data_IF_993359575216
#
_entry.id   IF_993359575216
#
_cell.length_a   1.000
_cell.length_b   1.000
_cell.length_c   1.000
_cell.angle_alpha   90.00
_cell.angle_beta   90.00
_cell.angle_gamma   90.00
#
_symmetry.space_group_name_H-M   'P 1'
#
loop_
_entity.id
_entity.type
_entity.pdbx_description
1 polymer ?
#
# COMPACT_ATOMS: atom_id res chain seq x y z
N UNK A 1 -34.23 1.86 -18.80
CA UNK A 1 -33.20 2.61 -19.15
C UNK A 1 -32.79 3.42 -17.71
N UNK A 2 -32.72 3.80 -17.17
CA UNK A 2 -32.42 4.54 -15.86
C UNK A 2 -31.71 3.55 -14.71
N UNK A 3 -32.98 2.12 -14.59
CA UNK A 3 -32.44 1.16 -13.60
C UNK A 3 -31.14 0.11 -13.54
N UNK A 4 -30.90 0.05 -14.98
CA UNK A 4 -29.94 -0.42 -15.70
C UNK A 4 -28.39 0.12 -15.40
N UNK A 5 -28.94 1.34 -15.60
CA UNK A 5 -27.33 2.36 -15.66
C UNK A 5 -27.22 2.92 -13.93
N UNK A 6 -28.05 2.66 -12.92
CA UNK A 6 -27.73 2.84 -11.60
C UNK A 6 -27.08 1.52 -11.12
N UNK A 7 -27.49 0.43 -11.53
CA UNK A 7 -27.12 -0.56 -11.12
C UNK A 7 -25.09 -0.85 -11.35
N UNK A 8 -24.76 -0.55 -12.72
CA UNK A 8 -23.88 -0.36 -13.25
C UNK A 8 -22.84 0.90 -12.85
N UNK A 9 -23.43 1.41 -12.19
CA UNK A 9 -22.64 2.74 -11.54
C UNK A 9 -22.28 2.01 -10.50
N UNK A 10 -23.26 1.31 -9.75
CA UNK A 10 -22.92 0.89 -8.06
C UNK A 10 -21.70 -0.58 -8.53
N UNK A 11 -22.22 -1.59 -9.19
CA UNK A 11 -21.13 -2.73 -9.52
C UNK A 11 -19.60 -1.89 -10.15
N UNK A 12 -19.76 -0.91 -10.67
CA UNK A 12 -18.60 -0.40 -10.62
C UNK A 12 -17.97 0.47 -9.29
N UNK A 13 -18.38 0.74 -8.76
CA UNK A 13 -17.78 1.61 -7.44
C UNK A 13 -17.86 0.48 -6.23
N UNK A 14 -18.72 -0.77 -6.58
CA UNK A 14 -18.32 -1.67 -5.47
C UNK A 14 -16.76 -2.65 -5.82
N UNK A 15 -17.15 -2.62 -7.31
CA UNK A 15 -15.43 -3.51 -7.91
C UNK A 15 -14.31 -2.32 -7.47
N UNK A 16 -14.02 -0.97 -7.78
CA UNK A 16 -13.25 -0.16 -7.48
C UNK A 16 -12.78 0.07 -6.23
N UNK A 17 -14.09 -0.16 -5.32
CA UNK A 17 -13.24 -0.40 -4.09
C UNK A 17 -12.90 -1.91 -3.88
N UNK A 18 -13.08 -2.69 -3.69
CA UNK A 18 -12.85 -3.99 -3.73
C UNK A 18 -11.27 -4.36 -4.38
N UNK A 19 -11.07 -3.82 -5.76
CA UNK A 19 -9.08 -3.38 -6.10
C UNK A 19 -8.65 -3.01 -5.31
N UNK A 20 -8.70 -1.64 -4.85
CA UNK A 20 -7.96 -0.87 -3.80
C UNK A 20 -8.02 -1.62 -2.05
N UNK A 21 -8.76 -2.54 -1.61
CA UNK A 21 -8.63 -3.32 -0.88
C UNK A 21 -7.75 -4.44 -1.32
N UNK A 22 -7.69 -5.29 -2.41
CA UNK A 22 -6.45 -6.15 -2.70
C UNK A 22 -5.36 -5.61 -2.82
N UNK A 23 -5.52 -4.32 -3.44
CA UNK A 23 -4.09 -3.89 -3.61
C UNK A 23 -3.41 -3.39 -2.12
N UNK A 24 -4.08 -3.15 -1.01
CA UNK A 24 -4.01 -2.89 0.18
C UNK A 24 -3.06 -4.27 0.79
N UNK A 25 -3.60 -5.55 0.27
CA UNK A 25 -3.91 -6.26 1.05
C UNK A 25 -2.34 -6.67 0.62
N UNK A 26 -1.85 -7.16 -0.78
CA UNK A 26 -0.64 -7.21 -1.51
C UNK A 26 0.26 -6.03 -0.94
N UNK A 27 0.25 -4.87 -0.61
CA UNK A 27 1.04 -3.72 -0.17
C UNK A 27 1.40 -4.54 1.60
N UNK A 28 0.48 -4.83 2.18
CA UNK A 28 0.68 -5.72 4.04
C UNK A 28 1.55 -6.81 3.52
N UNK A 29 1.05 -7.92 2.87
CA UNK A 29 2.12 -9.13 2.10
C UNK A 29 3.30 -8.44 2.29
N UNK A 30 3.92 -7.53 1.34
CA UNK A 30 4.97 -7.35 0.76
C UNK A 30 5.89 -5.94 2.01
N UNK A 31 5.12 -5.21 2.65
CA UNK A 31 5.42 -5.12 4.06
C UNK A 31 5.93 -6.08 5.04
N UNK A 32 5.43 -6.97 5.57
CA UNK A 32 5.67 -8.48 6.48
C UNK A 32 6.54 -8.93 5.78
N UNK A 33 6.63 -9.55 4.88
CA UNK A 33 7.58 -10.23 4.16
C UNK A 33 9.37 -9.10 4.39
N UNK A 34 9.10 -7.81 4.20
CA UNK A 34 10.31 -6.95 3.79
C UNK A 34 10.44 -7.20 5.38
N UNK A 35 10.01 -6.70 6.73
CA UNK A 35 9.67 -6.91 8.43
C UNK A 35 10.57 -8.11 8.58
N UNK A 36 10.00 -8.92 7.73
CA UNK A 36 10.79 -9.98 7.88
C UNK A 36 12.22 -10.41 7.86
N UNK A 37 12.55 -9.76 6.21
CA UNK A 37 13.98 -9.90 5.85
C UNK A 37 14.92 -8.84 6.52
N UNK A 38 14.63 -7.96 7.50
CA UNK A 38 15.38 -7.02 8.70
C UNK A 38 15.28 -6.96 9.72
N UNK A 39 14.84 -8.11 10.19
CA UNK A 39 14.43 -8.36 11.37
C UNK A 39 13.75 -7.48 12.51
N UNK A 40 12.48 -7.23 11.99
CA UNK A 40 11.76 -6.17 12.67
C UNK A 40 10.54 -6.55 12.37
N UNK A 41 9.85 -6.08 13.60
CA UNK A 41 8.66 -6.14 13.38
C UNK A 41 7.44 -4.99 13.21
N UNK A 42 5.92 -5.43 12.06
CA UNK A 42 5.00 -4.25 12.45
C UNK A 42 4.66 -4.31 13.40
N UNK A 43 4.65 -3.03 13.48
CA UNK A 43 3.35 -2.11 14.34
C UNK A 43 2.15 -2.15 14.03
N UNK A 44 1.34 -2.44 15.18
CA UNK A 44 -0.22 -2.45 14.62
C UNK A 44 -1.21 -3.65 13.61
N UNK A 45 -0.01 -4.46 13.25
CA UNK A 45 -0.72 -5.14 12.08
C UNK A 45 -0.87 -4.19 11.17
N UNK A 46 -1.48 -3.67 10.50
CA UNK A 46 -1.67 -2.76 9.61
C UNK A 46 -1.12 -1.69 8.92
N UNK A 47 -1.79 -0.96 7.44
CA UNK A 47 -1.36 -0.02 6.99
C UNK A 47 -1.96 1.57 6.68
N UNK A 48 -1.50 2.35 6.59
CA UNK A 48 -2.49 3.46 6.26
C UNK A 48 -2.24 3.74 4.42
N UNK A 49 -3.43 4.15 4.00
CA UNK A 49 -3.16 4.77 2.89
C UNK A 49 -2.98 6.08 3.35
N UNK A 50 -2.02 7.02 2.40
CA UNK A 50 -1.32 7.97 2.60
C UNK A 50 -1.60 8.99 1.22
N UNK A 51 -1.55 8.63 0.68
CA UNK A 51 -1.74 8.95 -1.01
C UNK A 51 -2.55 8.00 -1.79
N UNK A 52 -2.67 8.65 -2.91
CA UNK A 52 -3.08 7.98 -4.41
C UNK A 52 -3.52 8.65 -5.51
N UNK A 53 -3.24 8.31 -6.77
CA UNK A 53 -3.51 8.99 -8.03
C UNK A 53 -2.54 8.81 -8.90
N UNK A 54 -2.92 9.27 -9.73
CA UNK A 54 -2.27 9.02 -11.51
C UNK A 54 -0.37 9.67 -11.39
N UNK A 55 0.29 8.97 -11.72
CA UNK A 55 1.32 9.30 -12.13
C UNK A 55 2.11 8.65 -13.51
N UNK A 56 3.61 9.06 -14.02
CA UNK A 56 3.72 8.79 -15.36
C UNK A 56 4.72 7.87 -14.85
N UNK A 57 5.73 7.11 -15.49
CA UNK A 57 6.44 6.30 -15.42
C UNK A 57 7.84 7.03 -16.57
N UNK A 58 8.94 6.36 -16.63
CA UNK A 58 9.73 7.02 -17.37
C UNK A 58 10.11 7.01 -18.41
N UNK A 59 9.25 6.46 -19.48
CA UNK A 59 8.64 5.99 -20.54
C UNK A 59 7.33 7.04 -21.09
N UNK A 60 6.79 7.56 -19.85
CA UNK A 60 5.50 8.51 -19.91
C UNK A 60 4.26 7.46 -19.74
N UNK A 61 4.22 6.77 -19.79
CA UNK A 61 2.52 5.70 -19.58
C UNK A 61 2.31 5.97 -17.73
N UNK A 62 0.86 6.45 -18.11
CA UNK A 62 0.30 6.71 -17.09
C UNK A 62 -0.33 5.23 -16.10
N UNK A 63 0.07 5.23 -14.92
CA UNK A 63 -0.32 4.65 -14.04
C UNK A 63 -0.62 4.88 -12.98
N UNK A 64 -1.72 4.12 -12.07
CA UNK A 64 -2.54 4.66 -10.64
C UNK A 64 -1.54 4.07 -9.50
N UNK A 65 -1.03 4.66 -8.98
CA UNK A 65 0.16 4.74 -7.67
C UNK A 65 -0.89 4.79 -6.05
N UNK A 66 -0.61 3.82 -5.44
CA UNK A 66 -0.93 4.12 -4.25
C UNK A 66 0.46 3.85 -3.05
N UNK A 67 0.41 4.77 -2.12
CA UNK A 67 1.48 4.77 -1.04
C UNK A 67 0.62 4.68 -0.01
N UNK A 68 1.39 3.50 0.63
CA UNK A 68 0.82 3.26 1.92
C UNK A 68 2.14 3.47 3.14
N UNK A 69 1.68 3.94 4.79
CA UNK A 69 2.44 3.99 5.80
C UNK A 69 2.66 2.86 6.50
N UNK A 70 3.19 2.53 7.05
CA UNK A 70 3.49 1.25 8.11
C UNK A 70 4.43 1.77 9.31
N UNK A 71 4.11 1.36 10.29
CA UNK A 71 4.70 1.39 11.71
C UNK A 71 5.89 0.08 12.01
N UNK A 72 7.26 0.35 12.28
CA UNK A 72 7.62 -0.93 12.95
C UNK A 72 8.86 -0.41 14.28
N UNK A 73 9.25 -1.79 14.12
CA UNK A 73 10.18 -1.82 15.62
C UNK A 73 11.24 -2.70 15.34
N UNK A 74 12.30 -2.20 15.96
CA UNK A 74 13.70 -2.58 16.17
C UNK A 74 13.93 -3.59 17.32
N UNK A 75 12.97 -2.94 18.52
CA UNK A 75 13.81 -3.67 20.12
C UNK A 75 12.22 -3.12 20.76
N UNK A 76 10.98 -2.78 20.14
CA UNK A 76 9.68 -2.66 20.97
C UNK A 76 9.58 -1.62 21.63
N UNK A 77 10.42 -0.61 22.11
CA UNK A 77 11.05 1.21 22.10
C UNK A 77 10.71 1.65 21.35
N UNK A 78 11.94 1.64 20.34
CA UNK A 78 11.59 2.80 19.18
C UNK A 78 10.11 2.27 18.20
N UNK A 79 9.52 3.15 18.22
CA UNK A 79 8.53 3.17 16.74
C UNK A 79 9.20 3.93 15.43
N UNK A 80 9.08 3.39 14.50
CA UNK A 80 9.65 3.89 13.48
C UNK A 80 8.54 4.11 12.12
N UNK A 81 8.93 4.80 10.86
CA UNK A 81 7.82 4.82 9.61
C UNK A 81 8.54 4.18 8.59
N UNK A 82 7.71 3.58 8.04
CA UNK A 82 8.09 3.09 6.63
C UNK A 82 6.71 3.48 6.09
N UNK A 83 7.02 3.53 4.38
CA UNK A 83 6.18 3.92 2.86
C UNK A 83 6.66 2.70 2.44
N UNK A 84 5.73 2.36 1.69
CA UNK A 84 5.32 1.41 0.34
C UNK A 84 4.68 1.92 -1.01
N UNK A 85 4.96 2.30 -1.46
CA UNK A 85 4.84 2.95 -3.20
C UNK A 85 4.13 1.80 -4.12
N UNK A 86 3.32 1.65 -4.33
CA UNK A 86 2.67 0.41 -5.22
C UNK A 86 2.28 1.02 -6.74
N UNK A 87 2.09 0.29 -7.76
CA UNK A 87 2.00 0.53 -9.16
C UNK A 87 1.09 -0.34 -9.34
N UNK A 88 -0.91 0.02 -8.98
CA UNK A 88 -1.37 -1.36 -9.12
C UNK A 88 -1.01 -2.20 -7.97
N UNK A 89 -1.02 -3.46 -8.45
CA UNK A 89 -0.08 -4.31 -7.92
C UNK A 89 0.98 -4.91 -7.33
N UNK A 90 1.87 -4.37 -7.81
CA UNK A 90 3.63 -4.02 -8.24
C UNK A 90 3.79 -3.54 -7.30
N UNK A 91 4.65 -4.25 -6.50
CA UNK A 91 5.41 -2.96 -5.78
C UNK A 91 6.76 -1.91 -6.40
N UNK A 92 6.51 -0.83 -6.35
CA UNK A 92 7.80 0.34 -6.74
C UNK A 92 8.84 0.33 -6.16
N UNK A 93 8.44 0.29 -4.59
CA UNK A 93 9.34 0.77 -3.55
C UNK A 93 8.71 0.63 -2.00
N UNK A 94 9.60 0.31 -1.27
CA UNK A 94 9.85 0.41 -0.05
C UNK A 94 10.61 0.87 0.83
N UNK A 95 10.24 1.90 1.77
CA UNK A 95 11.43 3.04 2.47
C UNK A 95 11.44 2.73 3.99
N UNK A 96 12.32 2.67 4.29
CA UNK A 96 12.36 2.21 5.67
C UNK A 96 13.02 3.56 6.42
N UNK A 97 12.66 4.36 7.54
CA UNK A 97 13.37 5.17 8.48
C UNK A 97 14.37 4.58 8.91
N UNK A 98 15.64 5.04 9.18
CA UNK A 98 16.90 5.09 9.62
C UNK A 98 16.42 4.11 11.06
N UNK A 99 16.89 2.94 11.19
CA UNK A 99 16.53 2.28 12.84
C UNK A 99 18.19 1.54 13.08
N UNK A 100 17.87 1.58 14.47
CA UNK A 100 19.19 0.70 15.25
C UNK A 100 18.95 -0.42 15.29
N UNK A 101 19.83 -1.73 14.77
CA UNK A 101 19.89 -2.60 14.93
C UNK A 101 21.05 -3.29 16.19
N UNK A 102 20.19 -3.92 17.20
CA UNK A 102 21.16 -4.41 18.85
C UNK A 102 22.17 -5.39 18.34
#
# INVERSE_FOLDING_TARGET
>A
MSKLLTLLIVAWLLYFWWRGQRIKERAYQAVLKRCYELDVELLDSNIALLKQGFKRDTNGRLYWQHKFQFEFTSTREHRYRGVITMAGFHVLDIDLEAFHIN
#
